data_IF_435601797790
#
_entry.id   IF_435601797790
#
_cell.length_a   1.000
_cell.length_b   1.000
_cell.length_c   1.000
_cell.angle_alpha   90.00
_cell.angle_beta   90.00
_cell.angle_gamma   90.00
#
_symmetry.space_group_name_H-M   'P 1'
#
loop_
_entity.id
_entity.type
_entity.pdbx_description
1 polymer ?
#
# COMPACT_ATOMS: atom_id res chain seq x y z
N UNK A 1 -18.46 1.05 -5.28
CA UNK A 1 -17.49 0.96 -4.28
C UNK A 1 -16.07 0.17 -3.93
N UNK A 2 -15.05 0.51 -3.61
CA UNK A 2 -13.57 0.04 -3.69
C UNK A 2 -13.23 0.07 -2.04
N UNK A 3 -12.72 -1.08 -2.06
CA UNK A 3 -11.54 -1.32 -0.41
C UNK A 3 -10.35 -1.31 -0.93
N UNK A 4 -9.65 -0.27 -1.27
CA UNK A 4 -8.43 0.24 -1.80
C UNK A 4 -7.37 -0.23 -0.41
N UNK A 5 -6.39 -0.80 -0.88
CA UNK A 5 -4.54 -0.69 0.20
C UNK A 5 -3.73 -0.08 -1.10
N UNK A 6 -3.21 0.46 -0.52
CA UNK A 6 -2.23 1.42 -1.09
C UNK A 6 -0.60 0.89 -1.21
N UNK A 7 0.08 0.59 -2.09
CA UNK A 7 1.54 0.59 -1.96
C UNK A 7 1.79 1.57 -1.60
N UNK A 8 3.57 0.91 -1.29
CA UNK A 8 4.03 2.47 -0.79
C UNK A 8 4.10 3.57 -1.67
N UNK A 9 4.70 3.19 -3.23
CA UNK A 9 4.58 3.88 -3.92
C UNK A 9 3.55 4.99 -4.29
N UNK A 10 2.11 4.30 -4.65
CA UNK A 10 1.15 4.91 -4.38
C UNK A 10 0.73 5.87 -3.48
N UNK A 11 0.88 5.63 -2.45
CA UNK A 11 0.68 6.37 -1.17
C UNK A 11 1.99 7.53 -1.42
N UNK A 12 3.08 7.71 -1.91
CA UNK A 12 3.79 9.10 -1.56
C UNK A 12 3.73 9.59 -2.69
N UNK A 13 3.54 9.13 -3.83
CA UNK A 13 2.67 9.83 -4.78
C UNK A 13 1.36 10.81 -4.63
N UNK A 14 1.03 9.81 -4.00
CA UNK A 14 -0.88 11.16 -3.81
C UNK A 14 -0.32 11.59 -2.69
N UNK A 15 0.62 11.48 -1.38
CA UNK A 15 0.77 12.64 -0.77
C UNK A 15 1.59 13.87 -1.35
N UNK A 16 2.70 13.50 -2.41
CA UNK A 16 3.23 14.34 -3.14
C UNK A 16 2.95 14.97 -4.25
N UNK A 17 1.16 14.79 -4.72
CA UNK A 17 0.70 15.04 -6.05
C UNK A 17 1.06 14.91 -7.05
N UNK A 18 2.09 13.64 -7.33
CA UNK A 18 3.25 13.06 -7.76
C UNK A 18 2.30 12.90 -9.52
N UNK A 19 3.13 13.77 -10.66
CA UNK A 19 2.38 13.35 -12.20
C UNK A 19 2.51 11.77 -12.43
N UNK A 20 3.76 10.76 -11.41
CA UNK A 20 3.48 9.45 -11.80
C UNK A 20 2.03 8.86 -11.13
N UNK A 21 1.78 9.69 -10.48
CA UNK A 21 0.29 8.70 -9.79
C UNK A 21 -0.93 8.86 -11.41
N UNK A 22 -1.00 7.66 -11.91
CA UNK A 22 -2.17 7.54 -13.09
C UNK A 22 -3.84 8.15 -12.24
N UNK A 23 -3.87 8.75 -13.88
CA UNK A 23 -5.38 9.70 -13.65
C UNK A 23 -6.75 8.65 -12.64
N UNK A 24 -6.39 7.14 -13.33
CA UNK A 24 -7.47 6.07 -13.04
C UNK A 24 -7.31 6.04 -11.48
N UNK A 25 -5.92 5.79 -10.88
CA UNK A 25 -6.03 5.57 -9.57
C UNK A 25 -6.08 6.63 -8.92
N UNK A 26 -5.99 8.06 -9.06
CA UNK A 26 -6.01 9.51 -8.13
C UNK A 26 -7.64 9.36 -8.22
N UNK A 27 -8.05 9.14 -9.16
CA UNK A 27 -9.46 9.23 -8.81
C UNK A 27 -10.29 8.49 -8.52
N UNK A 28 -10.05 7.05 -8.26
CA UNK A 28 -10.71 6.25 -7.46
C UNK A 28 -10.10 6.27 -6.20
N UNK A 29 -8.58 7.08 -5.46
CA UNK A 29 -8.48 7.67 -4.05
C UNK A 29 -8.73 8.58 -3.92
N UNK A 30 -9.46 9.27 -4.55
CA UNK A 30 -10.09 10.82 -4.11
C UNK A 30 -11.11 10.28 -4.24
N UNK A 31 -11.77 9.10 -4.76
CA UNK A 31 -13.68 9.09 -4.50
C UNK A 31 -14.04 8.78 -3.00
N UNK A 32 -14.70 9.82 -2.49
CA UNK A 32 -15.04 9.51 -0.81
C UNK A 32 -16.37 8.26 -0.82
N UNK A 33 -16.76 7.45 -1.87
CA UNK A 33 -17.47 6.32 -1.88
C UNK A 33 -15.80 5.42 -1.47
N UNK A 34 -14.88 5.62 -2.10
CA UNK A 34 -13.90 4.38 -1.92
C UNK A 34 -13.40 4.45 -0.23
N UNK A 35 -13.01 3.27 0.32
CA UNK A 35 -12.53 2.80 1.62
C UNK A 35 -10.92 3.09 1.09
N UNK A 36 -10.16 3.88 1.45
CA UNK A 36 -8.93 3.64 1.22
C UNK A 36 -7.72 3.16 2.51
N UNK A 37 -7.00 2.08 2.58
CA UNK A 37 -6.31 1.64 3.59
C UNK A 37 -4.67 2.04 3.18
N UNK A 38 -4.08 2.35 3.98
CA UNK A 38 -2.27 2.19 4.46
C UNK A 38 -1.95 1.40 5.18
N UNK A 39 -0.48 0.42 4.90
CA UNK A 39 -0.51 -0.53 6.18
C UNK A 39 0.37 -0.57 6.79
N UNK A 40 0.22 -0.24 8.02
CA UNK A 40 1.63 -0.14 8.74
C UNK A 40 3.21 -1.34 8.33
N UNK A 41 3.31 -1.61 7.60
CA UNK A 41 4.19 -2.25 6.54
C UNK A 41 4.88 -1.01 6.01
N UNK A 42 3.59 -0.44 5.23
CA UNK A 42 4.26 1.07 4.66
C UNK A 42 5.16 2.27 5.31
N UNK A 43 4.42 2.28 6.59
CA UNK A 43 4.98 2.78 7.46
C UNK A 43 6.28 2.73 7.66
N UNK A 44 6.73 1.13 7.90
CA UNK A 44 7.74 0.59 8.49
C UNK A 44 8.73 1.02 7.25
N UNK A 45 8.13 0.26 5.93
CA UNK A 45 9.04 0.30 4.83
C UNK A 45 10.06 2.19 4.64
N UNK A 46 9.04 3.01 4.44
CA UNK A 46 9.64 4.55 4.58
C UNK A 46 10.37 4.61 5.64
N UNK A 47 9.96 4.41 7.12
CA UNK A 47 10.90 4.65 8.32
C UNK A 47 12.31 4.43 7.88
N UNK A 48 12.27 2.86 7.64
CA UNK A 48 13.89 2.47 7.56
C UNK A 48 14.40 2.36 5.90
N UNK A 49 14.33 2.69 4.94
CA UNK A 49 14.35 3.96 3.97
C UNK A 49 15.08 5.28 3.84
N UNK A 50 14.04 5.80 5.04
CA UNK A 50 14.41 7.08 5.41
C UNK A 50 15.88 7.58 6.04
N UNK A 51 15.79 6.62 7.32
CA UNK A 51 16.66 6.46 8.14
C UNK A 51 18.63 5.53 7.25
N UNK A 52 18.20 5.39 6.17
CA UNK A 52 19.41 4.36 5.47
C UNK A 52 19.72 5.78 4.51
N UNK A 53 18.69 6.81 4.27
CA UNK A 53 18.94 7.63 3.25
C UNK A 53 18.81 7.25 2.11
N UNK A 54 17.82 6.64 1.46
CA UNK A 54 17.42 5.97 0.89
C UNK A 54 16.17 6.38 -0.18
N UNK A 55 15.41 7.37 0.52
CA UNK A 55 14.01 7.70 0.64
C UNK A 55 13.58 9.24 1.75
N UNK A 56 12.93 10.32 0.55
CA UNK A 56 12.56 11.26 1.19
C UNK A 56 11.49 11.30 1.61
N UNK A 57 11.03 11.86 2.04
CA UNK A 57 9.38 11.31 2.67
C UNK A 57 8.93 12.54 3.92
N UNK A 58 7.60 12.50 3.95
CA UNK A 58 7.24 13.52 5.31
C UNK A 58 7.46 13.15 6.75
N UNK A 59 7.84 13.86 7.30
CA UNK A 59 7.93 13.11 8.48
C UNK A 59 7.02 12.74 9.85
N UNK A 60 5.64 13.41 9.22
CA UNK A 60 4.44 13.24 10.11
C UNK A 60 3.53 12.22 9.32
N UNK A 61 4.12 10.98 8.75
CA UNK A 61 2.92 9.87 7.85
C UNK A 61 1.94 9.61 8.14
N UNK A 62 1.89 9.87 10.07
CA UNK A 62 0.70 8.67 10.30
C UNK A 62 -0.64 10.18 10.49
N UNK A 63 -0.54 11.13 10.55
CA UNK A 63 -1.38 12.31 10.65
C UNK A 63 -1.79 12.43 9.24
N UNK A 64 -0.53 12.13 8.36
CA UNK A 64 -1.08 12.44 6.85
C UNK A 64 -1.92 11.22 6.40
N UNK A 65 -1.96 10.34 6.97
CA UNK A 65 -2.91 9.24 6.73
C UNK A 65 -4.58 9.79 6.68
N UNK A 66 -4.41 9.86 8.35
CA UNK A 66 -5.74 10.73 8.97
C UNK A 66 -6.35 11.83 7.96
N UNK A 67 -5.27 12.62 7.71
CA UNK A 67 -5.67 14.28 6.73
C UNK A 67 -6.54 13.74 5.55
N UNK A 68 -6.14 12.93 4.91
CA UNK A 68 -6.16 12.35 3.56
C UNK A 68 -7.60 11.65 3.29
N UNK A 69 -8.22 11.23 4.80
CA UNK A 69 -9.35 10.48 4.97
C UNK A 69 -9.08 9.24 4.89
N UNK A 70 -7.98 8.23 5.01
CA UNK A 70 -7.41 7.22 4.48
C UNK A 70 -7.38 6.39 6.63
N UNK A 71 -7.62 5.34 6.22
CA UNK A 71 -7.50 4.23 7.55
C UNK A 71 -6.48 3.82 7.61
N UNK A 72 -6.08 3.32 8.64
CA UNK A 72 -4.56 2.64 8.97
C UNK A 72 -5.03 1.25 9.01
N UNK A 73 -4.35 0.28 8.38
CA UNK A 73 -4.43 -1.20 8.27
C UNK A 73 -2.98 -1.26 9.76
N UNK A 74 -3.48 -1.98 10.28
CA UNK A 74 -2.28 -3.00 11.40
C UNK A 74 -2.50 -4.26 10.81
N UNK A 75 -0.94 -4.57 11.31
CA UNK A 75 -0.24 -6.28 11.05
C UNK A 75 -1.00 -7.16 11.95
N UNK A 76 -1.29 -8.23 11.67
CA UNK A 76 -1.78 -9.13 12.74
C UNK A 76 -1.04 -10.39 12.63
N UNK A 77 -0.96 -11.38 13.75
CA UNK A 77 0.11 -12.31 13.58
C UNK A 77 -0.61 -13.41 12.31
N UNK A 78 -1.74 -13.18 11.42
CA UNK A 78 -2.40 -14.12 10.95
C UNK A 78 -1.86 -13.28 9.72
N UNK A 79 -1.82 -12.05 9.28
CA UNK A 79 -1.07 -11.23 8.35
C UNK A 79 0.49 -11.90 7.93
N UNK A 80 1.24 -11.69 9.32
CA UNK A 80 3.11 -12.36 9.20
C UNK A 80 2.50 -13.18 8.67
N UNK A 81 2.26 -14.37 9.30
CA UNK A 81 2.27 -15.92 9.09
C UNK A 81 1.86 -16.64 7.63
N UNK A 82 0.62 -15.70 6.76
CA UNK A 82 0.21 -15.85 5.58
C UNK A 82 1.40 -15.34 4.82
N UNK A 83 1.80 -13.85 4.98
CA UNK A 83 2.97 -13.40 4.20
C UNK A 83 3.90 -14.20 3.74
N UNK A 84 4.90 -14.99 5.05
CA UNK A 84 5.78 -15.71 5.27
C UNK A 84 5.48 -17.09 4.13
N UNK A 85 4.50 -17.57 4.10
CA UNK A 85 4.12 -18.94 3.52
C UNK A 85 3.31 -18.84 1.83
N UNK A 86 3.30 -17.10 1.38
CA UNK A 86 3.19 -17.28 0.02
C UNK A 86 3.81 -17.88 -0.52
N UNK A 87 4.09 -18.17 -1.39
CA UNK A 87 4.78 -18.79 -3.16
C UNK A 87 6.10 -17.58 -3.57
N UNK A 88 6.87 -18.25 -3.91
CA UNK A 88 7.77 -17.11 -4.03
C UNK A 88 8.00 -16.04 -5.73
N UNK A 89 7.53 -15.68 -5.43
CA UNK A 89 6.79 -15.10 -7.08
C UNK A 89 7.28 -13.74 -6.89
N UNK A 90 7.04 -12.79 -5.46
CA UNK A 90 8.26 -11.62 -5.11
C UNK A 90 9.10 -11.82 -4.09
N UNK A 91 10.23 -11.09 -3.88
CA UNK A 91 10.87 -11.25 -2.57
C UNK A 91 10.76 -10.20 -1.34
N UNK A 92 10.32 -8.96 -2.32
CA UNK A 92 10.02 -7.97 -1.08
C UNK A 92 9.20 -7.95 0.18
N UNK A 93 9.49 -8.10 1.12
CA UNK A 93 8.83 -8.75 2.30
C UNK A 93 7.74 -7.69 2.52
N UNK A 94 7.93 -6.32 2.05
CA UNK A 94 6.85 -5.30 2.24
C UNK A 94 5.91 -5.57 1.78
N UNK A 95 6.05 -6.13 0.02
CA UNK A 95 4.64 -6.41 -0.65
C UNK A 95 4.38 -7.41 -0.45
N UNK A 96 5.41 -8.40 -0.04
CA UNK A 96 4.38 -9.86 0.29
C UNK A 96 3.40 -9.39 1.52
N UNK A 97 3.59 -8.52 2.34
CA UNK A 97 3.18 -8.25 3.66
C UNK A 97 1.68 -7.36 3.10
N UNK A 98 1.73 -6.68 2.31
CA UNK A 98 0.64 -5.88 1.60
C UNK A 98 -0.67 -6.84 0.62
N UNK A 99 0.20 -8.11 0.00
CA UNK A 99 -0.30 -9.13 -0.80
C UNK A 99 -0.98 -9.98 0.65
N UNK A 100 -0.51 -10.25 1.41
CA UNK A 100 -1.47 -11.32 2.54
C UNK A 100 -2.62 -10.56 3.17
N UNK A 101 -2.15 -9.12 3.39
CA UNK A 101 -3.28 -8.54 4.08
C UNK A 101 -4.65 -8.27 2.98
N UNK A 102 -4.03 -7.85 1.62
CA UNK A 102 -5.01 -7.89 0.89
C UNK A 102 -6.00 -9.16 0.34
N UNK A 103 -5.71 -9.86 0.82
CA UNK A 103 -5.95 -11.44 0.42
C UNK A 103 -7.12 -11.80 1.74
N UNK A 104 -6.37 -11.38 2.96
CA UNK A 104 -6.87 -11.76 4.71
C UNK A 104 -8.51 -10.95 4.12
N UNK A 105 -7.98 -9.70 4.29
CA UNK A 105 -8.93 -8.56 4.21
C UNK A 105 -9.87 -8.16 2.98
N UNK A 106 -9.70 -8.37 1.93
CA UNK A 106 -10.44 -8.35 0.71
C UNK A 106 -10.53 -6.91 0.39
N UNK A 107 -9.36 -6.88 0.00
CA UNK A 107 -8.99 -5.14 -0.75
C UNK A 107 -8.03 -5.37 -2.38
N UNK A 108 -8.36 -4.89 -3.16
CA UNK A 108 -7.72 -4.49 -3.92
C UNK A 108 -6.56 -3.52 -3.73
N UNK A 109 -5.36 -3.84 -4.67
CA UNK A 109 -4.28 -3.16 -4.42
C UNK A 109 -3.77 -2.56 -5.22
N UNK A 110 -3.26 -0.93 -5.00
CA UNK A 110 -2.70 0.10 -5.90
C UNK A 110 -1.84 0.01 -5.86
N UNK A 111 -1.11 -0.34 -7.31
CA UNK A 111 0.39 -0.45 -7.44
C UNK A 111 0.37 -0.46 -8.94
N UNK A 112 1.74 -0.86 -9.32
CA UNK A 112 2.36 -0.90 -10.66
C UNK A 112 3.16 -2.01 -10.80
N UNK A 113 3.14 -2.94 -9.32
CA UNK A 113 4.22 -3.40 -9.30
C UNK A 113 3.92 -5.00 -10.36
N UNK A 114 4.79 -5.51 -11.03
CA UNK A 114 3.72 -6.53 -12.17
C UNK A 114 4.40 -7.94 -11.43
N UNK A 115 4.38 -8.09 -9.98
CA UNK A 115 4.68 -9.39 -9.21
C UNK A 115 3.61 -9.61 -8.39
N UNK A 116 2.65 -8.26 -8.15
CA UNK A 116 1.65 -8.55 -7.31
C UNK A 116 0.51 -9.25 -8.19
N UNK A 117 0.23 -8.77 -8.88
CA UNK A 117 -0.75 -9.99 -9.88
C UNK A 117 -0.37 -11.22 -9.69
N UNK A 118 0.63 -11.50 -9.53
CA UNK A 118 0.75 -13.23 -9.89
C UNK A 118 0.46 -13.98 -8.77
N UNK A 119 -0.26 -13.05 -7.50
CA UNK A 119 -0.55 -13.81 -6.43
C UNK A 119 -2.38 -13.88 -6.57
N UNK A 120 -2.68 -13.65 -7.09
CA UNK A 120 -4.20 -13.65 -7.32
C UNK A 120 -5.01 -12.66 -6.77
N UNK A 121 -4.65 -11.24 -6.36
CA UNK A 121 -5.17 -10.54 -5.49
C UNK A 121 -5.57 -9.72 -6.66
N UNK A 122 -6.83 -8.96 -6.64
CA UNK A 122 -6.71 -7.54 -7.29
C UNK A 122 -6.10 -6.45 -7.05
N UNK A 123 -5.72 -6.00 -8.60
CA UNK A 123 -5.04 -4.71 -8.67
C UNK A 123 -6.02 -3.62 -9.36
N UNK A 124 -5.55 -2.26 -8.52
CA UNK A 124 -5.64 -1.17 -10.03
C UNK A 124 -4.53 -0.55 -10.09
N UNK A 125 -4.33 -0.32 -11.32
CA UNK A 125 -3.06 0.47 -11.68
C UNK A 125 -2.87 1.54 -11.36
N UNK A 126 -1.52 1.92 -10.55
CA UNK A 126 -1.18 3.13 -9.96
C UNK A 126 -1.03 4.40 -10.79
#
# INVERSE_FOLDING_TARGET
>A
MLRLLLDTHAFLWWLADAPQLGDSARKAIGDERNDVFVSAATGWEIAIKRAVGKLQAPENLNAMVEESGFSHLSITFFHGEQAGALPMHHRDPFDRMLIAQAQAEGLVIVTRDPYIPRYGVRTLDA
#
